data_IF_043332906510
#
_entry.id   IF_043332906510
#
_cell.length_a   1.000
_cell.length_b   1.000
_cell.length_c   1.000
_cell.angle_alpha   90.00
_cell.angle_beta   90.00
_cell.angle_gamma   90.00
#
_symmetry.space_group_name_H-M   'P 1'
#
loop_
_entity.id
_entity.type
_entity.pdbx_description
1 polymer ?
#
# COMPACT_ATOMS: atom_id res chain seq x y z
N UNK A 1 -12.81 -17.16 -9.60
CA UNK A 1 -13.00 -17.25 -8.22
C UNK A 1 -14.37 -18.06 -7.73
N UNK A 2 -14.52 -18.55 -6.37
CA UNK A 2 -16.24 -19.36 -6.34
C UNK A 2 -17.23 -18.47 -6.39
N UNK A 3 -18.22 -18.90 -6.89
CA UNK A 3 -19.53 -18.54 -7.57
C UNK A 3 -20.14 -17.12 -6.46
N UNK A 4 -19.61 -17.79 -5.24
CA UNK A 4 -20.31 -17.08 -3.90
C UNK A 4 -19.76 -15.38 -3.87
N UNK A 5 -18.38 -15.83 -4.18
CA UNK A 5 -17.46 -14.50 -4.02
C UNK A 5 -17.84 -13.48 -5.64
N UNK A 6 -18.00 -14.26 -6.59
CA UNK A 6 -18.26 -13.42 -7.83
C UNK A 6 -19.54 -12.62 -7.56
N UNK A 7 -20.44 -13.29 -7.00
CA UNK A 7 -21.76 -13.08 -6.90
C UNK A 7 -21.79 -11.54 -6.06
N UNK A 8 -21.37 -11.94 -4.27
CA UNK A 8 -21.20 -10.56 -3.82
C UNK A 8 -20.13 -9.55 -4.04
N UNK A 9 -19.24 -9.51 -5.43
CA UNK A 9 -18.54 -8.79 -5.62
C UNK A 9 -19.51 -8.24 -6.59
N UNK A 10 -20.38 -8.77 -7.30
CA UNK A 10 -21.14 -8.07 -8.42
C UNK A 10 -22.43 -7.36 -7.49
N UNK A 11 -22.78 -7.65 -6.41
CA UNK A 11 -23.66 -6.99 -5.38
C UNK A 11 -23.32 -5.45 -5.39
N UNK A 12 -21.52 -5.49 -4.69
CA UNK A 12 -21.34 -4.05 -4.54
C UNK A 12 -21.93 -3.23 -5.50
N UNK A 13 -20.96 -3.73 -6.70
CA UNK A 13 -21.00 -2.96 -7.61
C UNK A 13 -22.54 -2.62 -8.75
N UNK A 14 -23.16 -3.48 -8.23
CA UNK A 14 -24.42 -3.07 -8.79
C UNK A 14 -25.29 -2.14 -7.63
N UNK A 15 -25.08 -1.89 -6.64
CA UNK A 15 -25.32 -1.34 -5.64
C UNK A 15 -24.88 0.37 -5.72
N UNK A 16 -23.81 0.20 -6.18
CA UNK A 16 -23.43 2.00 -6.76
C UNK A 16 -24.09 1.85 -8.04
N UNK A 17 -24.45 1.04 -8.94
CA UNK A 17 -24.72 1.52 -10.64
C UNK A 17 -26.63 1.72 -10.23
N UNK A 18 -27.13 1.49 -9.42
CA UNK A 18 -28.43 1.64 -8.39
C UNK A 18 -28.30 2.88 -7.59
N UNK A 19 -27.38 3.66 -7.36
CA UNK A 19 -27.25 5.06 -6.56
C UNK A 19 -27.32 5.87 -7.35
N UNK A 20 -28.54 6.89 -7.76
CA UNK A 20 -28.60 7.87 -8.22
C UNK A 20 -28.06 8.69 -8.31
N UNK A 21 -27.24 8.95 -7.24
CA UNK A 21 -26.15 10.38 -6.71
C UNK A 21 -24.51 10.18 -7.24
N UNK A 22 -23.91 8.87 -7.39
CA UNK A 22 -23.21 8.51 -7.67
C UNK A 22 -22.31 8.41 -9.29
N UNK A 23 -22.08 9.23 -10.29
CA UNK A 23 -21.89 9.50 -11.32
C UNK A 23 -20.35 9.72 -11.69
N UNK A 24 -19.44 9.11 -12.65
CA UNK A 24 -18.32 9.09 -12.49
C UNK A 24 -17.26 8.24 -13.59
N UNK A 25 -15.98 8.71 -13.83
CA UNK A 25 -15.27 8.12 -14.64
C UNK A 25 -14.35 6.98 -14.10
N UNK A 26 -14.25 6.05 -14.45
CA UNK A 26 -13.11 4.79 -14.94
C UNK A 26 -12.02 4.85 -15.78
N UNK A 27 -10.76 5.13 -15.93
CA UNK A 27 -9.34 5.56 -15.94
C UNK A 27 -8.91 4.39 -15.41
N UNK A 28 -8.71 3.09 -16.25
CA UNK A 28 -7.61 2.14 -15.99
C UNK A 28 -6.33 1.88 -16.98
N UNK A 29 -5.36 1.46 -16.57
CA UNK A 29 -4.26 1.18 -17.68
C UNK A 29 -3.32 0.09 -17.32
N UNK A 30 -2.88 -0.61 -17.58
CA UNK A 30 -2.27 -1.66 -17.82
C UNK A 30 -2.41 -3.04 -17.57
N UNK A 31 -3.60 -3.16 -17.10
CA UNK A 31 -3.72 -4.49 -16.47
C UNK A 31 -5.60 -4.98 -16.57
N UNK A 32 -6.02 -3.95 -18.32
CA UNK A 32 -7.27 -4.00 -18.72
C UNK A 32 -8.14 -3.16 -18.05
N UNK A 33 -9.59 -3.43 -18.16
CA UNK A 33 -10.12 -2.44 -17.56
C UNK A 33 -11.69 -2.97 -17.07
N UNK A 34 -10.93 -3.76 -15.42
CA UNK A 34 -11.47 -4.75 -14.86
C UNK A 34 -12.48 -4.09 -14.05
N UNK A 35 -12.32 -3.16 -13.80
CA UNK A 35 -13.43 -2.96 -12.45
C UNK A 35 -14.27 -1.87 -13.41
N UNK A 36 -14.33 -1.11 -14.27
CA UNK A 36 -15.44 -0.87 -15.43
C UNK A 36 -16.08 -1.68 -15.99
N UNK A 37 -15.68 -2.80 -16.41
CA UNK A 37 -15.96 -3.95 -16.74
C UNK A 37 -17.18 -4.80 -15.60
N UNK A 38 -16.53 -4.85 -14.60
CA UNK A 38 -17.88 -5.18 -13.52
C UNK A 38 -19.01 -4.25 -13.76
N UNK A 39 -18.90 -3.23 -13.58
CA UNK A 39 -19.82 -2.15 -13.96
C UNK A 39 -20.91 -2.41 -14.33
N UNK A 40 -20.42 -2.78 -16.31
CA UNK A 40 -20.99 -2.78 -16.58
C UNK A 40 -21.44 -4.25 -17.30
N UNK A 41 -21.30 -4.87 -16.42
CA UNK A 41 -21.65 -6.51 -16.20
C UNK A 41 -22.89 -6.77 -15.50
N UNK A 42 -22.62 -5.95 -14.80
CA UNK A 42 -24.16 -6.22 -13.25
C UNK A 42 -25.03 -5.34 -13.78
N UNK A 43 -24.87 -4.37 -14.89
CA UNK A 43 -26.55 -3.66 -15.45
C UNK A 43 -26.21 -2.44 -14.58
N UNK A 44 -27.41 -1.47 -15.28
CA UNK A 44 -27.61 -0.31 -14.37
C UNK A 44 -26.45 0.95 -14.81
N UNK A 45 -25.11 0.34 -15.50
CA UNK A 45 -24.09 1.64 -15.42
C UNK A 45 -24.65 3.16 -16.46
N UNK A 46 -25.47 3.13 -16.83
CA UNK A 46 -26.00 4.29 -17.36
C UNK A 46 -26.42 5.62 -16.45
N UNK A 47 -26.56 4.97 -15.45
CA UNK A 47 -26.98 6.01 -14.29
C UNK A 47 -25.97 6.58 -13.55
N UNK A 48 -24.33 5.59 -13.62
CA UNK A 48 -23.28 5.65 -12.89
C UNK A 48 -22.12 6.13 -13.74
N UNK A 49 -22.05 5.51 -15.00
CA UNK A 49 -20.89 5.49 -15.50
C UNK A 49 -20.89 7.23 -16.50
N UNK A 50 -19.82 8.01 -16.37
CA UNK A 50 -20.02 9.01 -17.53
C UNK A 50 -19.04 8.88 -18.63
N UNK A 51 -17.70 8.17 -18.12
CA UNK A 51 -16.78 7.37 -19.10
C UNK A 51 -15.97 6.44 -19.04
N UNK A 52 -15.82 5.25 -19.62
CA UNK A 52 -14.58 4.74 -19.61
C UNK A 52 -13.59 5.37 -20.43
N UNK A 53 -12.04 5.24 -19.92
CA UNK A 53 -11.47 4.89 -20.68
C UNK A 53 -10.02 4.17 -20.49
N UNK A 54 -8.96 3.63 -21.58
CA UNK A 54 -7.54 2.77 -21.69
C UNK A 54 -6.76 3.93 -22.07
N UNK A 55 -5.55 3.97 -21.56
CA UNK A 55 -4.50 4.99 -22.51
C UNK A 55 -3.52 3.73 -22.32
N UNK A 56 -3.32 2.84 -23.46
CA UNK A 56 -1.97 1.75 -22.96
C UNK A 56 -0.95 2.38 -23.32
N UNK A 57 -0.99 2.80 -24.36
CA UNK A 57 0.51 3.29 -25.36
C UNK A 57 1.00 4.53 -24.71
N UNK A 58 2.30 4.72 -24.66
CA UNK A 58 3.35 5.65 -23.26
C UNK A 58 2.76 7.06 -24.46
N UNK A 59 2.52 7.02 -26.00
CA UNK A 59 2.20 8.46 -26.08
C UNK A 59 1.54 9.03 -26.01
N UNK A 60 0.32 8.12 -26.30
CA UNK A 60 -0.89 8.42 -25.89
C UNK A 60 -1.30 8.73 -24.40
N UNK A 61 -0.62 7.71 -23.57
CA UNK A 61 -0.79 8.44 -21.86
C UNK A 61 -0.17 9.45 -21.90
N UNK A 62 0.98 9.89 -22.36
CA UNK A 62 1.45 10.89 -22.36
C UNK A 62 1.01 12.62 -22.79
N UNK A 63 0.64 11.94 -24.18
CA UNK A 63 -0.23 13.29 -24.70
C UNK A 63 -1.38 13.32 -23.39
N UNK A 64 -2.40 12.28 -22.89
CA UNK A 64 -3.69 12.86 -21.89
C UNK A 64 -2.74 12.96 -20.94
N UNK A 65 -2.01 12.77 -19.97
CA UNK A 65 -1.63 12.55 -18.85
C UNK A 65 -0.52 13.49 -18.43
N UNK A 66 0.15 14.01 -19.51
CA UNK A 66 1.45 14.49 -20.01
C UNK A 66 2.81 13.49 -19.00
N UNK A 67 3.77 14.10 -18.82
CA UNK A 67 4.84 12.45 -18.65
C UNK A 67 5.50 12.20 -17.35
N UNK A 68 5.75 11.35 -17.03
CA UNK A 68 5.72 10.54 -16.19
C UNK A 68 7.33 9.81 -16.04
N UNK A 69 8.53 9.40 -15.06
CA UNK A 69 9.57 9.10 -15.01
C UNK A 69 9.07 7.69 -15.07
N UNK A 70 8.17 7.12 -14.06
CA UNK A 70 7.35 6.09 -14.56
C UNK A 70 6.09 5.78 -14.57
N UNK A 71 5.71 4.79 -15.20
CA UNK A 71 4.32 5.39 -15.46
C UNK A 71 3.97 3.90 -14.45
N UNK A 72 3.82 2.97 -13.99
CA UNK A 72 3.18 2.84 -12.86
C UNK A 72 3.73 3.00 -11.91
N UNK A 73 2.95 4.61 -11.13
CA UNK A 73 3.70 5.10 -9.91
C UNK A 73 2.64 5.75 -9.56
N UNK A 74 2.63 6.31 -8.55
CA UNK A 74 2.06 7.32 -7.12
C UNK A 74 1.48 8.60 -8.46
N UNK A 75 2.60 8.85 -8.69
CA UNK A 75 2.61 10.28 -9.82
C UNK A 75 1.70 10.23 -10.67
N UNK A 76 1.87 9.15 -11.68
CA UNK A 76 1.07 9.10 -12.73
C UNK A 76 -0.18 8.86 -12.16
N UNK A 77 -0.96 8.09 -11.06
CA UNK A 77 -2.19 7.79 -10.57
C UNK A 77 -2.42 9.94 -10.31
N UNK A 78 -2.27 9.76 -10.06
CA UNK A 78 -2.59 11.25 -9.55
C UNK A 78 -2.79 12.23 -10.46
N UNK A 79 -2.01 12.38 -11.60
CA UNK A 79 -2.06 12.90 -13.06
C UNK A 79 -3.52 12.89 -13.65
N UNK A 80 -3.72 11.21 -13.60
CA UNK A 80 -4.88 10.35 -13.93
C UNK A 80 -6.13 10.89 -13.10
N UNK A 81 -6.03 10.84 -11.69
CA UNK A 81 -7.04 11.62 -11.09
C UNK A 81 -7.91 12.86 -11.08
N UNK A 82 -6.47 13.67 -11.38
CA UNK A 82 -6.53 15.26 -11.69
C UNK A 82 -7.41 15.46 -13.12
N UNK A 83 -6.70 15.29 -14.40
CA UNK A 83 -6.96 15.36 -15.58
C UNK A 83 -8.21 14.77 -15.86
N UNK A 84 -8.78 13.31 -15.34
CA UNK A 84 -10.30 13.05 -15.52
C UNK A 84 -11.59 13.48 -14.47
N UNK A 85 -11.04 13.75 -13.18
CA UNK A 85 -11.95 14.33 -12.04
C UNK A 85 -12.31 16.30 -12.71
N UNK A 86 -11.18 17.10 -13.49
CA UNK A 86 -11.34 18.40 -14.01
C UNK A 86 -12.12 18.05 -15.03
N UNK A 87 -11.87 16.93 -16.54
CA UNK A 87 -12.44 16.77 -17.36
C UNK A 87 -13.91 16.79 -17.15
N UNK A 88 -13.86 15.96 -15.89
CA UNK A 88 -15.78 15.39 -15.53
C UNK A 88 -16.59 16.76 -14.88
N UNK A 89 -16.04 17.61 -14.11
CA UNK A 89 -16.15 18.98 -13.85
C UNK A 89 -16.61 19.73 -14.93
N UNK A 90 -15.90 20.24 -15.79
CA UNK A 90 -15.76 20.58 -17.15
C UNK A 90 -16.99 20.36 -17.95
N UNK A 91 -17.30 18.89 -18.02
CA UNK A 91 -18.41 18.70 -18.84
C UNK A 91 -19.64 18.44 -18.47
N UNK A 92 -19.65 18.41 -17.15
CA UNK A 92 -20.96 17.62 -16.85
C UNK A 92 -21.58 18.68 -15.31
N UNK A 93 -20.72 19.28 -14.53
CA UNK A 93 -20.89 20.08 -13.47
C UNK A 93 -22.54 20.96 -13.78
N UNK A 94 -22.18 22.06 -14.78
CA UNK A 94 -23.41 22.77 -15.05
C UNK A 94 -24.85 21.80 -15.39
N UNK A 95 -25.00 20.50 -15.47
CA UNK A 95 -26.14 19.71 -15.80
C UNK A 95 -26.67 19.13 -14.41
N UNK A 96 -25.63 18.25 -13.78
CA UNK A 96 -25.51 17.71 -12.85
C UNK A 96 -25.04 17.60 -11.43
N UNK A 97 -23.89 18.82 -11.58
CA UNK A 97 -23.34 18.95 -10.79
C UNK A 97 -24.33 19.00 -9.07
N UNK A 98 -25.79 19.61 -9.17
CA UNK A 98 -26.46 20.06 -7.46
C UNK A 98 -26.93 18.50 -7.31
N UNK A 99 -27.28 17.93 -7.92
CA UNK A 99 -27.86 15.95 -7.84
C UNK A 99 -27.35 15.32 -8.03
N UNK A 100 -25.97 15.21 -8.42
CA UNK A 100 -25.02 14.01 -8.08
C UNK A 100 -23.71 14.64 -7.67
N UNK A 101 -23.18 13.45 -7.02
CA UNK A 101 -21.98 13.80 -6.72
C UNK A 101 -21.36 12.65 -7.60
N UNK A 102 -19.90 13.60 -8.11
CA UNK A 102 -18.83 13.22 -8.90
C UNK A 102 -18.04 12.01 -8.23
N UNK A 103 -17.19 11.55 -9.21
CA UNK A 103 -16.04 10.62 -8.79
C UNK A 103 -15.28 10.26 -9.54
N UNK A 104 -14.20 9.71 -9.67
CA UNK A 104 -12.85 9.21 -10.45
C UNK A 104 -12.67 8.32 -10.04
N UNK A 105 -12.61 7.10 -10.70
CA UNK A 105 -11.61 5.55 -10.19
C UNK A 105 -10.53 5.54 -11.31
N UNK A 106 -9.33 5.49 -10.97
CA UNK A 106 -8.00 5.33 -12.06
C UNK A 106 -7.71 4.36 -11.05
N UNK A 107 -6.96 3.70 -12.26
CA UNK A 107 -5.37 2.85 -11.54
C UNK A 107 -4.42 2.73 -12.94
N UNK A 108 -3.16 2.52 -12.41
CA UNK A 108 -2.43 2.20 -13.31
C UNK A 108 -1.40 0.97 -12.55
N UNK A 109 -1.21 -0.22 -13.94
CA UNK A 109 -0.91 -1.43 -13.11
C UNK A 109 0.63 -2.01 -14.27
N UNK A 110 0.95 -2.73 -13.37
CA UNK A 110 2.31 -3.70 -14.09
C UNK A 110 1.53 -4.77 -13.92
N UNK A 111 0.55 -5.64 -14.82
CA UNK A 111 0.18 -7.08 -14.88
C UNK A 111 1.77 -7.80 -15.41
N UNK A 112 1.06 -9.02 -15.45
CA UNK A 112 2.22 -10.17 -15.78
C UNK A 112 2.77 -9.81 -17.30
N UNK A 113 3.41 -9.75 -17.70
CA UNK A 113 3.88 -10.08 -18.90
C UNK A 113 4.76 -11.35 -19.50
N UNK A 114 3.75 -11.51 -20.79
CA UNK A 114 4.68 -12.61 -21.45
C UNK A 114 6.06 -12.21 -21.88
N UNK A 115 6.64 -11.58 -21.41
CA UNK A 115 8.36 -11.61 -22.09
C UNK A 115 9.05 -11.63 -20.78
N UNK A 116 8.19 -10.58 -19.74
CA UNK A 116 9.47 -10.66 -18.82
C UNK A 116 8.42 -10.83 -17.25
N UNK A 117 9.75 -11.94 -16.13
CA UNK A 117 8.97 -11.73 -14.96
C UNK A 117 9.05 -11.24 -13.94
N UNK A 118 8.50 -9.53 -14.17
CA UNK A 118 8.67 -8.49 -12.96
C UNK A 118 8.25 -8.67 -11.90
N UNK A 119 7.66 -7.99 -10.83
CA UNK A 119 6.92 -7.93 -9.78
C UNK A 119 5.76 -7.11 -10.54
N UNK A 120 4.46 -7.90 -10.18
CA UNK A 120 3.36 -7.69 -10.49
C UNK A 120 2.41 -6.73 -9.37
N UNK A 121 2.62 -5.58 -9.70
CA UNK A 121 2.38 -4.46 -8.49
C UNK A 121 1.03 -3.27 -9.52
N UNK A 122 0.56 -2.68 -8.77
CA UNK A 122 -0.22 -0.98 -9.28
C UNK A 122 -0.81 -0.53 -8.21
N UNK A 123 -1.14 0.98 -8.75
CA UNK A 123 -1.35 2.04 -7.98
C UNK A 123 -2.67 2.19 -8.02
N UNK A 124 -3.83 2.01 -7.47
CA UNK A 124 -5.13 2.42 -7.38
C UNK A 124 -5.72 3.58 -6.88
N UNK A 125 -6.71 4.23 -6.91
CA UNK A 125 -7.17 4.90 -6.85
C UNK A 125 -8.55 5.74 -6.59
N UNK A 126 -8.93 6.34 -5.71
CA UNK A 126 -10.63 7.09 -6.17
C UNK A 126 -10.66 8.44 -5.86
N UNK A 127 -11.18 9.64 -6.46
CA UNK A 127 -11.37 10.76 -6.05
C UNK A 127 -12.78 10.64 -6.29
N UNK A 128 -12.94 11.63 -5.20
CA UNK A 128 -14.56 11.46 -4.76
C UNK A 128 -15.71 12.89 -4.42
N UNK A 129 -16.62 13.13 -4.54
CA UNK A 129 -17.27 14.44 -3.86
C UNK A 129 -18.22 13.49 -2.44
N UNK A 130 -18.22 13.68 -1.15
CA UNK A 130 -19.20 13.75 -0.28
C UNK A 130 -20.90 14.07 -0.21
N UNK A 131 -20.87 15.03 -1.03
CA UNK A 131 -21.49 15.77 -1.23
C UNK A 131 -21.48 16.86 -2.59
N UNK A 132 -22.77 16.86 -3.41
CA UNK A 132 -22.89 17.57 -4.56
C UNK A 132 -22.08 18.91 -4.33
N UNK A 133 -21.18 19.06 -5.33
CA UNK A 133 -20.12 20.00 -5.31
C UNK A 133 -19.09 20.59 -4.40
N UNK A 134 -19.46 19.66 -3.33
CA UNK A 134 -18.13 19.67 -2.11
C UNK A 134 -16.92 19.22 -3.24
N UNK A 135 -15.84 20.08 -2.04
CA UNK A 135 -14.18 19.59 -2.58
C UNK A 135 -14.07 18.08 -2.39
N UNK A 136 -13.57 17.47 -3.24
CA UNK A 136 -13.30 16.15 -3.09
C UNK A 136 -12.23 16.08 -2.42
N UNK A 137 -12.65 14.25 -1.84
CA UNK A 137 -11.84 13.53 -1.18
C UNK A 137 -11.13 12.24 -1.64
N UNK A 138 -9.94 12.00 -1.34
CA UNK A 138 -9.23 11.20 -2.14
C UNK A 138 -8.81 9.55 -1.42
N UNK A 139 -9.10 8.66 -1.85
CA UNK A 139 -8.42 7.36 -1.44
C UNK A 139 -7.18 6.75 -2.61
N UNK A 140 -6.10 6.43 -2.09
CA UNK A 140 -4.86 6.09 -2.89
C UNK A 140 -4.62 4.51 -2.13
N UNK A 141 -4.55 3.74 -2.77
CA UNK A 141 -3.55 2.11 -2.47
C UNK A 141 -2.80 2.34 -3.40
N UNK A 142 -1.66 0.91 -2.95
CA UNK A 142 -0.90 -0.09 -3.49
C UNK A 142 -1.34 -1.36 -3.25
N UNK A 143 -1.24 -1.71 -3.96
CA UNK A 143 -1.24 -3.20 -4.69
C UNK A 143 0.05 -3.96 -4.90
N UNK A 144 0.33 -5.14 -4.33
CA UNK A 144 0.76 -6.54 -5.01
C UNK A 144 -0.01 -7.66 -5.78
N UNK A 145 0.36 -7.70 -6.65
CA UNK A 145 -0.51 -9.06 -7.37
C UNK A 145 0.07 -10.40 -7.18
N UNK A 146 -0.09 -11.45 -6.35
CA UNK A 146 0.70 -12.54 -5.99
C UNK A 146 -0.13 -13.23 -6.69
N UNK A 147 -0.93 -13.67 -7.60
CA UNK A 147 -1.38 -14.49 -8.57
C UNK A 147 -0.35 -14.72 -9.71
N UNK A 148 -0.03 -16.31 -10.21
CA UNK A 148 0.92 -16.19 -11.07
C UNK A 148 0.51 -16.51 -12.51
N UNK A 149 -0.74 -16.05 -12.81
CA UNK A 149 -1.39 -15.73 -14.19
C UNK A 149 -2.06 -14.46 -14.54
N UNK A 150 -1.88 -13.56 -15.57
CA UNK A 150 -2.56 -12.65 -15.70
C UNK A 150 -4.21 -12.47 -15.82
N UNK A 151 -5.21 -13.66 -16.17
CA UNK A 151 -6.10 -12.96 -16.54
C UNK A 151 -6.77 -12.93 -14.67
N UNK A 152 -5.80 -14.28 -13.86
CA UNK A 152 -6.32 -14.13 -12.45
C UNK A 152 -5.75 -12.51 -11.53
N UNK A 153 -4.78 -11.96 -11.88
CA UNK A 153 -4.46 -10.80 -11.92
C UNK A 153 -5.36 -9.77 -12.17
N UNK A 154 -5.86 -9.69 -13.35
CA UNK A 154 -7.03 -9.23 -13.54
C UNK A 154 -7.99 -9.34 -12.63
N UNK A 155 -8.64 -10.44 -12.78
CA UNK A 155 -9.68 -10.65 -11.30
C UNK A 155 -9.87 -9.97 -10.32
N UNK A 156 -8.73 -10.28 -9.96
CA UNK A 156 -8.30 -9.81 -8.85
C UNK A 156 -8.65 -8.45 -8.99
N UNK A 157 -7.94 -7.55 -9.60
CA UNK A 157 -7.72 -6.53 -9.80
C UNK A 157 -9.41 -5.68 -9.82
N UNK A 158 -10.05 -6.08 -10.33
CA UNK A 158 -11.65 -5.71 -10.78
C UNK A 158 -12.03 -5.79 -9.22
N UNK A 159 -11.67 -7.13 -8.57
CA UNK A 159 -12.71 -7.18 -6.99
C UNK A 159 -12.03 -5.94 -5.92
N UNK A 160 -10.75 -5.44 -6.12
CA UNK A 160 -10.72 -4.85 -5.19
C UNK A 160 -11.01 -3.42 -5.40
N UNK A 161 -10.74 -2.86 -6.76
CA UNK A 161 -11.40 -1.83 -7.11
C UNK A 161 -12.37 -1.51 -7.07
N UNK A 162 -13.84 -2.86 -7.28
CA UNK A 162 -15.06 -2.58 -7.05
C UNK A 162 -14.97 -2.47 -5.36
N UNK A 163 -14.17 -3.27 -4.49
CA UNK A 163 -14.01 -2.61 -3.02
C UNK A 163 -13.68 -1.28 -2.18
N UNK A 164 -12.32 -1.27 -2.99
CA UNK A 164 -12.31 0.39 -3.11
C UNK A 164 -13.22 1.10 -3.66
N UNK A 165 -13.80 1.51 -4.11
CA UNK A 165 -15.34 2.27 -4.63
C UNK A 165 -16.36 1.67 -3.11
N UNK A 166 -16.48 0.71 -3.45
CA UNK A 166 -17.83 0.43 -2.31
C UNK A 166 -17.47 1.36 -0.96
N UNK A 167 -16.16 0.86 -0.44
CA UNK A 167 -15.77 1.40 0.69
C UNK A 167 -15.64 2.54 0.95
N UNK A 168 -15.25 3.71 -0.25
CA UNK A 168 -15.22 4.89 -0.06
C UNK A 168 -16.63 5.55 -0.49
N UNK A 169 -17.51 5.12 -0.87
CA UNK A 169 -19.01 5.52 -0.94
C UNK A 169 -19.71 4.91 0.39
N UNK A 170 -19.37 4.12 0.66
CA UNK A 170 -20.23 3.72 2.46
C UNK A 170 -19.69 3.72 3.46
N UNK A 171 -18.38 3.01 3.36
CA UNK A 171 -18.02 3.16 4.78
C UNK A 171 -17.70 4.33 5.66
N UNK A 172 -17.70 4.37 6.72
CA UNK A 172 -17.77 5.87 7.46
C UNK A 172 -16.49 5.24 8.16
N UNK A 173 -16.12 4.50 8.53
CA UNK A 173 -14.50 4.07 9.44
C UNK A 173 -14.13 3.54 8.43
N UNK A 174 -12.95 4.42 8.22
CA UNK A 174 -11.45 4.00 8.05
C UNK A 174 -10.77 2.45 7.81
N UNK A 175 -10.90 2.17 9.02
CA UNK A 175 -10.76 1.04 9.59
C UNK A 175 -11.24 -0.05 8.96
N UNK A 176 -12.86 0.10 8.96
CA UNK A 176 -13.60 -0.85 8.02
C UNK A 176 -13.81 -0.89 6.73
N UNK A 177 -13.48 0.31 5.86
CA UNK A 177 -13.07 0.67 4.88
C UNK A 177 -11.68 0.02 4.27
N UNK A 178 -10.25 -0.33 4.87
CA UNK A 178 -9.45 -1.23 4.88
C UNK A 178 -9.81 -2.73 5.29
N UNK A 179 -10.44 -2.88 5.90
CA UNK A 179 -10.96 -4.53 6.46
C UNK A 179 -11.75 -4.75 5.23
N UNK A 180 -12.65 -3.96 4.38
CA UNK A 180 -13.24 -4.22 3.36
C UNK A 180 -12.57 -4.70 1.99
N UNK A 181 -11.54 -3.91 2.36
CA UNK A 181 -10.55 -4.24 0.53
C UNK A 181 -10.62 -5.62 0.11
N UNK A 182 -10.34 -6.64 1.54
CA UNK A 182 -10.02 -8.13 0.87
C UNK A 182 -10.99 -9.54 0.73
N UNK A 183 -12.79 -7.90 0.98
CA UNK A 183 -13.53 -9.10 0.96
C UNK A 183 -13.64 -9.58 -0.51
N UNK A 184 -14.25 -10.89 -0.78
CA UNK A 184 -14.69 -11.65 -1.88
C UNK A 184 -13.40 -11.54 -2.73
N UNK A 185 -12.19 -11.69 -2.04
CA UNK A 185 -10.58 -12.61 -2.81
C UNK A 185 -10.05 -13.33 -1.67
N UNK A 186 -9.59 -14.30 -2.23
CA UNK A 186 -9.22 -15.50 -1.83
C UNK A 186 -7.72 -14.87 -1.07
N UNK A 187 -7.24 -15.49 0.05
CA UNK A 187 -6.06 -15.17 0.73
C UNK A 187 -4.86 -15.48 -0.16
N UNK A 188 -3.79 -14.21 -0.24
CA UNK A 188 -2.80 -14.42 -1.22
C UNK A 188 -2.93 -13.87 -2.31
N UNK A 189 -3.96 -13.59 -2.87
CA UNK A 189 -4.53 -12.75 -4.42
C UNK A 189 -3.42 -11.83 -4.33
N UNK A 190 -4.19 -10.51 -3.54
CA UNK A 190 -3.54 -9.55 -3.31
C UNK A 190 -2.93 -9.49 -2.24
N UNK A 191 -2.04 -8.42 -1.98
CA UNK A 191 -1.51 -7.57 -0.77
C UNK A 191 -1.51 -6.12 -0.93
N UNK A 192 -2.34 -5.26 -0.05
CA UNK A 192 -2.51 -3.84 0.34
C UNK A 192 -0.96 -3.77 0.82
N UNK A 193 -0.15 -3.05 0.07
CA UNK A 193 1.22 -1.94 1.15
C UNK A 193 1.18 -1.14 1.20
N UNK A 194 -0.13 0.03 1.26
CA UNK A 194 0.26 1.36 1.17
C UNK A 194 -1.26 1.82 1.10
N UNK A 195 -2.01 2.67 2.05
CA UNK A 195 -2.57 3.34 1.63
C UNK A 195 -2.73 4.99 2.26
N UNK A 196 -3.56 5.80 1.76
CA UNK A 196 -3.53 7.17 2.20
C UNK A 196 -4.69 7.79 1.32
N UNK A 197 -5.34 8.19 2.92
CA UNK A 197 -6.56 9.25 2.55
C UNK A 197 -6.48 10.71 2.72
N UNK A 198 -7.19 11.47 2.01
CA UNK A 198 -6.98 13.04 1.74
C UNK A 198 -8.35 13.91 1.32
N UNK A 199 -7.95 14.84 1.62
CA UNK A 199 -9.03 15.82 1.52
C UNK A 199 -9.89 16.15 2.59
N UNK A 200 -11.32 17.18 2.58
CA UNK A 200 -11.75 17.31 3.07
C UNK A 200 -12.68 16.02 4.44
N UNK A 201 -13.04 15.00 4.08
CA UNK A 201 -14.02 13.77 4.67
C UNK A 201 -12.65 13.21 5.30
N UNK A 202 -11.37 13.40 5.24
CA UNK A 202 -10.68 12.59 5.68
C UNK A 202 -9.35 13.72 7.07
N UNK A 203 -9.90 14.84 7.59
CA UNK A 203 -9.35 15.85 7.56
C UNK A 203 -8.53 15.49 9.12
N UNK A 204 -9.25 14.54 9.75
CA UNK A 204 -9.12 13.96 11.20
C UNK A 204 -9.03 12.57 11.49
N UNK A 205 -8.00 12.14 9.72
CA UNK A 205 -7.17 10.63 9.31
C UNK A 205 -6.28 10.69 9.59
N UNK A 206 -5.46 10.04 10.49
CA UNK A 206 -3.80 9.94 10.60
C UNK A 206 -3.32 8.82 9.82
N UNK A 207 -2.64 9.21 8.70
CA UNK A 207 -2.75 8.24 7.70
C UNK A 207 -1.29 7.08 8.24
N UNK A 208 -0.71 7.21 9.41
CA UNK A 208 0.39 6.42 9.86
C UNK A 208 -0.57 5.14 10.82
N UNK A 209 -1.65 5.77 11.84
CA UNK A 209 -2.92 4.48 11.73
C UNK A 209 -3.16 3.50 11.23
N UNK A 210 -3.28 4.49 9.35
CA UNK A 210 -4.29 3.91 8.52
C UNK A 210 -3.53 2.86 8.07
N UNK A 211 -2.00 2.97 7.57
CA UNK A 211 -1.09 2.15 7.42
C UNK A 211 -0.48 0.73 8.86
N UNK A 212 -0.73 1.37 9.76
CA UNK A 212 -0.67 0.60 10.78
C UNK A 212 -2.10 -0.59 10.73
N UNK A 213 -3.02 -0.44 10.52
CA UNK A 213 -4.42 -0.97 10.07
C UNK A 213 -3.98 -2.18 9.09
N UNK A 214 -3.52 -1.60 7.89
CA UNK A 214 -3.06 -2.91 7.05
C UNK A 214 -2.17 -3.69 7.47
N UNK A 215 -1.61 -3.81 8.35
CA UNK A 215 -0.37 -4.98 9.12
C UNK A 215 -1.65 -5.56 9.97
N UNK A 216 -1.98 -4.39 10.88
CA UNK A 216 -3.06 -5.45 11.84
C UNK A 216 -3.63 -6.44 11.74
N UNK A 217 -4.53 -5.33 10.29
CA UNK A 217 -5.74 -6.87 9.67
C UNK A 217 -5.48 -7.77 8.60
N UNK A 218 -3.94 -7.92 8.64
CA UNK A 218 -3.38 -8.88 7.56
C UNK A 218 -3.46 -8.80 5.91
N UNK A 219 -3.49 -7.14 5.49
CA UNK A 219 -3.46 -6.82 4.77
C UNK A 219 -1.79 -6.62 3.88
N UNK A 220 -0.72 -6.37 4.66
CA UNK A 220 0.51 -6.49 4.55
C UNK A 220 1.42 -7.02 5.85
N UNK A 221 2.56 -7.59 5.32
CA UNK A 221 3.73 -7.99 6.14
C UNK A 221 4.41 -7.13 6.74
N UNK A 222 4.25 -5.71 6.11
CA UNK A 222 5.12 -4.46 6.79
C UNK A 222 4.40 -3.42 5.90
N UNK A 223 4.28 -2.03 7.12
CA UNK A 223 4.43 -0.96 6.25
C UNK A 223 5.66 0.32 6.67
N UNK A 224 5.58 1.28 6.11
CA UNK A 224 6.61 2.51 6.17
C UNK A 224 6.60 3.91 6.29
N UNK A 225 6.69 4.00 6.82
CA UNK A 225 6.50 6.04 6.90
C UNK A 225 8.15 6.55 6.94
N UNK A 226 8.43 7.54 6.30
CA UNK A 226 9.38 8.53 6.44
C UNK A 226 9.37 9.65 7.64
N UNK A 227 10.56 10.08 8.26
CA UNK A 227 10.95 11.28 9.29
C UNK A 227 9.49 12.11 8.88
N UNK A 228 9.27 12.63 8.14
CA UNK A 228 7.99 13.81 7.82
C UNK A 228 6.65 13.10 8.43
N UNK A 229 6.82 11.76 8.71
CA UNK A 229 5.52 11.10 8.43
C UNK A 229 4.71 10.68 7.17
N UNK A 230 5.34 10.76 6.40
CA UNK A 230 4.77 10.72 5.07
C UNK A 230 4.72 8.90 4.73
N UNK A 231 3.42 7.72 4.48
CA UNK A 231 3.34 6.75 4.28
C UNK A 231 3.90 6.61 2.90
N UNK A 232 4.64 5.73 2.78
CA UNK A 232 5.63 5.67 1.35
C UNK A 232 5.74 3.79 1.12
N UNK A 233 5.68 3.65 -0.30
CA UNK A 233 5.73 2.77 -0.89
C UNK A 233 7.15 1.94 -0.40
N UNK A 234 7.84 0.53 0.11
CA UNK A 234 8.94 0.26 0.19
C UNK A 234 9.92 -0.11 -0.51
N UNK A 235 9.65 -0.18 -2.51
CA UNK A 235 10.39 -0.32 -3.36
C UNK A 235 10.74 0.50 -3.95
N UNK A 236 9.97 2.14 -3.48
CA UNK A 236 10.17 3.59 -3.78
C UNK A 236 11.84 4.18 -2.90
N UNK A 237 12.01 3.48 -1.89
CA UNK A 237 12.74 4.02 -0.84
C UNK A 237 13.62 2.85 -0.68
N UNK A 238 13.50 1.42 -1.16
CA UNK A 238 14.68 0.69 -0.77
C UNK A 238 15.61 0.65 -2.04
N UNK A 239 14.96 1.12 -3.53
CA UNK A 239 15.73 0.98 -4.86
C UNK A 239 17.30 1.03 -4.88
N UNK A 240 18.23 0.42 -5.15
CA UNK A 240 19.46 0.50 -4.89
C UNK A 240 20.45 1.48 -3.72
N UNK A 241 19.61 1.11 -2.42
CA UNK A 241 20.19 1.52 -1.06
C UNK A 241 20.64 0.53 -0.69
N UNK A 242 21.33 0.34 0.40
CA UNK A 242 21.61 -0.27 1.43
C UNK A 242 21.11 -0.28 2.33
N UNK A 243 21.00 -1.26 3.58
CA UNK A 243 19.73 -0.83 4.23
C UNK A 243 20.49 -1.18 5.67
N UNK A 244 20.13 -0.35 6.85
CA UNK A 244 20.53 -0.67 8.28
C UNK A 244 19.00 -0.90 8.98
N UNK A 245 19.58 -1.91 9.85
CA UNK A 245 17.87 -1.88 10.42
C UNK A 245 18.12 -2.38 11.89
N UNK A 246 17.57 -1.42 12.72
CA UNK A 246 17.61 -1.30 14.25
C UNK A 246 15.79 -1.90 14.66
N UNK A 247 15.77 -3.24 15.22
CA UNK A 247 14.53 -3.86 15.62
C UNK A 247 14.48 -3.26 17.06
N UNK A 248 13.15 -2.54 17.92
CA UNK A 248 12.78 -2.23 19.51
C UNK A 248 11.97 -1.93 19.13
N UNK A 249 11.58 -1.73 20.36
CA UNK A 249 9.93 -1.05 21.13
C UNK A 249 10.20 0.59 20.36
N UNK A 250 11.45 1.37 20.53
CA UNK A 250 11.66 2.10 21.67
C UNK A 250 10.33 3.31 22.33
N UNK A 251 10.47 2.50 22.99
CA UNK A 251 9.38 3.28 24.00
C UNK A 251 10.40 3.32 25.57
N UNK A 252 10.89 5.44 25.57
CA UNK A 252 11.70 5.58 24.24
C UNK A 252 12.44 5.33 24.07
N UNK A 253 12.94 5.64 22.87
CA UNK A 253 14.33 5.57 22.29
C UNK A 253 15.13 6.36 23.09
N UNK A 254 16.55 5.55 23.42
CA UNK A 254 17.33 5.56 24.54
C UNK A 254 18.76 6.22 23.92
N UNK A 255 19.69 6.53 24.90
CA UNK A 255 21.31 6.93 24.03
C UNK A 255 22.03 5.48 23.76
N UNK A 256 21.67 4.59 24.57
CA UNK A 256 22.31 3.26 24.25
C UNK A 256 21.77 2.48 22.90
N UNK A 257 21.06 2.73 22.20
CA UNK A 257 20.07 2.58 20.99
C UNK A 257 20.81 3.81 20.20
N UNK A 258 20.59 4.58 20.51
CA UNK A 258 21.53 5.50 19.29
C UNK A 258 22.80 5.34 19.37
N UNK A 259 23.63 5.19 20.09
CA UNK A 259 25.33 4.63 20.29
C UNK A 259 25.30 3.20 19.66
N UNK A 260 24.31 2.39 19.76
CA UNK A 260 24.03 1.18 19.00
C UNK A 260 24.35 1.50 17.67
N UNK A 261 23.40 2.03 16.89
CA UNK A 261 22.94 2.53 15.86
C UNK A 261 24.38 3.11 15.19
N UNK A 262 24.70 4.21 15.93
CA UNK A 262 26.03 4.92 15.48
C UNK A 262 27.71 4.37 15.56
N UNK A 263 27.49 3.56 16.32
CA UNK A 263 28.24 2.25 16.21
C UNK A 263 28.51 1.59 15.03
N UNK A 264 27.30 1.01 14.68
CA UNK A 264 26.77 -0.25 13.37
C UNK A 264 27.23 0.99 12.29
N UNK A 265 26.54 2.02 12.25
CA UNK A 265 26.59 2.55 10.76
C UNK A 265 28.26 2.86 10.38
N UNK A 266 29.34 3.35 11.54
CA UNK A 266 30.34 3.28 11.15
C UNK A 266 30.97 2.15 10.54
N UNK A 267 30.90 0.69 11.05
CA UNK A 267 31.70 -0.24 11.19
C UNK A 267 30.81 -0.67 9.47
N UNK A 268 29.37 -0.77 8.97
CA UNK A 268 28.98 -0.67 8.19
C UNK A 268 29.37 0.12 6.85
N UNK A 269 29.29 1.40 6.64
CA UNK A 269 29.84 1.89 5.81
C UNK A 269 31.08 1.76 5.78
N UNK A 270 32.24 1.54 6.27
CA UNK A 270 33.64 1.47 6.10
C UNK A 270 33.78 -0.60 5.90
N UNK A 271 32.78 -0.99 5.63
CA UNK A 271 32.78 -2.83 5.76
C UNK A 271 32.30 -2.61 3.94
N UNK A 272 30.42 -2.09 3.95
CA UNK A 272 29.98 -2.39 2.62
C UNK A 272 30.61 -1.21 1.56
N UNK A 273 31.55 -0.38 1.58
CA UNK A 273 32.00 0.73 0.50
C UNK A 273 30.70 1.50 0.28
N UNK A 274 29.59 1.40 0.78
CA UNK A 274 28.81 2.68 0.26
C UNK A 274 28.12 3.86 0.95
N UNK A 275 28.27 5.02 -0.27
CA UNK A 275 27.83 5.74 0.18
C UNK A 275 27.15 6.73 1.65
N UNK A 276 26.97 7.64 2.30
CA UNK A 276 25.87 7.54 2.90
C UNK A 276 24.24 8.04 2.40
N UNK A 277 24.69 8.75 1.68
CA UNK A 277 23.39 9.03 0.33
C UNK A 277 22.92 7.74 0.42
N UNK A 278 23.25 6.55 -0.20
CA UNK A 278 22.93 5.49 -0.10
C UNK A 278 22.38 3.95 1.08
N UNK A 279 22.84 4.80 1.89
CA UNK A 279 22.13 4.12 3.04
C UNK A 279 20.80 4.45 3.66
N UNK A 280 20.17 3.79 4.25
CA UNK A 280 18.80 4.01 4.32
C UNK A 280 18.94 3.16 5.75
N UNK A 281 18.86 3.98 7.36
CA UNK A 281 18.36 3.50 8.41
C UNK A 281 17.39 3.47 8.86
N UNK A 282 16.84 1.68 9.23
CA UNK A 282 14.98 1.94 9.72
C UNK A 282 15.16 1.83 11.16
N UNK A 283 14.09 2.38 11.51
CA UNK A 283 14.15 1.52 12.80
C UNK A 283 12.39 1.09 12.60
N UNK A 284 12.85 -0.56 13.34
CA UNK A 284 11.64 -1.61 12.97
C UNK A 284 10.80 -1.82 14.03
N UNK A 285 9.92 -1.61 14.26
CA UNK A 285 8.77 -2.16 15.36
C UNK A 285 7.87 -3.29 15.26
N UNK A 286 7.98 -4.60 15.67
CA UNK A 286 7.06 -5.14 15.73
C UNK A 286 5.45 -4.70 15.75
N UNK A 287 4.53 -5.90 15.18
CA UNK A 287 3.28 -5.96 15.99
C UNK A 287 3.40 -5.97 17.68
N UNK A 288 4.24 -7.22 17.61
CA UNK A 288 4.24 -7.76 19.27
C UNK A 288 4.66 -6.39 19.91
N UNK A 289 5.93 -5.83 19.72
CA UNK A 289 6.47 -4.39 20.64
C UNK A 289 5.13 -3.67 20.77
N UNK A 290 4.46 -3.68 19.55
CA UNK A 290 2.94 -2.17 20.11
C UNK A 290 1.44 -3.02 20.71
N UNK A 291 2.01 -3.95 20.63
CA UNK A 291 0.79 -5.00 21.20
C UNK A 291 1.00 -4.88 22.91
N UNK A 292 0.85 -3.76 23.85
CA UNK A 292 0.95 -3.77 25.37
C UNK A 292 -0.44 -4.55 25.88
N UNK A 293 -0.04 -5.55 26.34
CA UNK A 293 -1.07 -6.55 27.41
C UNK A 293 -2.02 -7.06 26.17
N UNK A 294 -1.76 -7.20 24.88
CA UNK A 294 -2.93 -8.01 23.83
C UNK A 294 -3.59 -6.89 22.95
N UNK A 295 -3.61 -5.63 23.46
CA UNK A 295 -4.07 -4.84 22.79
C UNK A 295 -3.34 -3.64 21.80
N UNK A 296 -3.91 -2.86 20.95
CA UNK A 296 -2.99 -1.76 20.61
C UNK A 296 -3.46 -0.58 20.98
N UNK A 297 -2.21 0.10 20.93
CA UNK A 297 -2.29 1.51 21.67
C UNK A 297 -2.04 2.51 20.70
N UNK A 298 -2.81 3.27 20.02
CA UNK A 298 -3.03 4.00 19.21
C UNK A 298 -2.18 5.44 19.71
N UNK A 299 -2.52 6.06 20.81
CA UNK A 299 -1.75 7.13 20.97
C UNK A 299 0.21 6.97 21.95
N UNK A 300 -0.08 5.57 22.06
CA UNK A 300 0.95 5.34 22.20
C UNK A 300 2.11 5.03 20.57
N UNK A 301 1.71 4.42 20.13
CA UNK A 301 2.44 3.95 18.65
C UNK A 301 2.72 5.03 18.03
N UNK A 302 1.34 6.07 17.79
CA UNK A 302 2.10 7.32 17.33
C UNK A 302 3.24 8.38 18.27
N UNK A 303 3.05 8.23 19.70
CA UNK A 303 4.28 8.95 20.11
C UNK A 303 5.24 8.30 20.01
N UNK A 304 6.01 7.28 19.66
CA UNK A 304 6.76 6.25 19.59
C UNK A 304 6.82 7.08 17.71
N UNK A 305 6.34 7.09 16.96
CA UNK A 305 6.38 7.50 15.94
C UNK A 305 6.97 8.80 15.35
N UNK A 306 6.45 9.65 16.29
CA UNK A 306 6.94 11.14 16.36
C UNK A 306 8.15 11.46 16.83
N UNK A 307 8.56 10.66 17.69
CA UNK A 307 9.60 10.81 18.64
C UNK A 307 11.10 10.24 17.82
N UNK A 308 10.58 8.84 16.73
CA UNK A 308 11.45 8.35 15.79
C UNK A 308 11.44 9.41 14.59
N UNK A 309 10.50 10.38 14.35
CA UNK A 309 10.87 11.23 13.06
C UNK A 309 11.16 12.64 14.03
N UNK A 310 10.76 13.43 14.19
CA UNK A 310 11.70 13.79 15.41
C UNK A 310 13.13 13.52 15.19
N UNK A 311 13.83 12.42 15.31
CA UNK A 311 15.66 12.49 15.30
C UNK A 311 15.85 11.73 13.85
N UNK A 312 14.89 12.60 13.20
CA UNK A 312 15.02 11.99 11.35
C UNK A 312 15.28 10.46 11.05
N UNK A 313 14.44 9.83 11.75
CA UNK A 313 14.53 8.41 11.57
C UNK A 313 13.21 7.66 10.16
N UNK A 314 13.72 6.78 9.80
CA UNK A 314 12.69 5.90 9.01
C UNK A 314 12.01 4.86 9.93
N UNK A 315 10.67 4.71 9.71
CA UNK A 315 10.54 3.57 10.80
C UNK A 315 9.72 2.69 9.70
N UNK A 316 9.73 1.18 10.15
CA UNK A 316 9.39 0.03 9.76
C UNK A 316 8.58 -0.77 10.67
N UNK A 317 6.70 -0.58 10.03
CA UNK A 317 6.60 -1.38 10.98
C UNK A 317 6.00 -2.78 10.54
N UNK A 318 6.37 -3.99 11.76
CA UNK A 318 6.01 -5.40 10.33
C UNK A 318 5.74 -6.38 11.44
N UNK A 319 5.34 -7.57 11.02
CA UNK A 319 4.65 -9.02 11.56
C UNK A 319 5.83 -9.88 11.95
N UNK A 320 7.35 -9.50 11.99
CA UNK A 320 8.62 -10.37 11.27
C UNK A 320 8.72 -10.32 12.69
N UNK A 321 8.12 -12.14 13.52
CA UNK A 321 8.79 -12.14 14.93
C UNK A 321 10.45 -12.39 14.79
N UNK A 322 10.83 -13.49 13.25
CA UNK A 322 11.92 -13.96 13.22
C UNK A 322 12.75 -12.97 12.09
N UNK A 323 13.73 -12.45 12.43
CA UNK A 323 15.23 -11.68 11.84
C UNK A 323 14.87 -12.37 10.64
N UNK A 324 14.80 -13.72 9.57
CA UNK A 324 15.14 -14.54 8.83
C UNK A 324 14.22 -13.66 7.89
N UNK A 325 12.79 -13.53 8.43
CA UNK A 325 11.45 -12.87 7.46
C UNK A 325 11.56 -11.43 7.07
N UNK A 326 12.15 -10.82 8.24
CA UNK A 326 12.33 -9.62 8.03
C UNK A 326 13.97 -9.29 6.95
N UNK A 327 14.83 -10.05 6.88
CA UNK A 327 15.96 -10.11 5.86
C UNK A 327 15.54 -10.42 4.99
N UNK A 328 14.92 -11.78 4.74
CA UNK A 328 13.93 -12.10 3.26
C UNK A 328 12.86 -11.05 2.58
N UNK A 329 12.16 -10.02 3.60
CA UNK A 329 11.43 -9.27 3.18
C UNK A 329 12.35 -8.05 2.57
N UNK A 330 13.53 -7.75 3.24
CA UNK A 330 14.36 -6.34 2.77
C UNK A 330 14.66 -6.81 1.32
N UNK A 331 14.87 -8.12 1.27
CA UNK A 331 16.20 -8.41 0.16
C UNK A 331 15.61 -8.49 -0.82
N UNK A 332 14.25 -8.67 -0.81
CA UNK A 332 13.23 -9.00 -2.41
C UNK A 332 13.32 -6.89 -3.07
N UNK A 333 13.47 -6.20 -2.45
CA UNK A 333 13.61 -5.09 -2.58
C UNK A 333 14.95 -4.23 -2.51
N UNK A 334 16.00 -4.71 -2.44
CA UNK A 334 17.18 -3.96 -2.50
C UNK A 334 18.34 -5.40 -2.75
N UNK A 335 19.19 -5.56 -3.73
CA UNK A 335 20.54 -6.32 -3.76
C UNK A 335 21.77 -5.41 -3.32
N UNK A 336 21.73 -4.66 -2.44
CA UNK A 336 22.26 -4.24 -1.48
C UNK A 336 22.96 -4.45 0.01
N UNK A 337 24.03 -4.46 0.39
CA UNK A 337 24.45 -5.13 1.52
C UNK A 337 23.40 -4.28 2.59
N UNK A 338 22.81 -5.48 3.80
CA UNK A 338 21.49 -5.28 4.33
C UNK A 338 22.55 -5.58 5.94
N UNK A 339 22.42 -4.84 6.85
CA UNK A 339 23.02 -4.56 8.39
C UNK A 339 21.70 -4.66 9.20
N UNK A 340 21.98 -5.84 10.07
CA UNK A 340 21.04 -5.97 11.09
C UNK A 340 21.62 -5.61 12.61
N UNK A 341 21.08 -4.66 13.32
CA UNK A 341 21.50 -3.95 14.55
C UNK A 341 20.94 -4.53 15.67
N UNK A 342 21.75 -5.00 16.55
CA UNK A 342 21.05 -5.91 17.80
C UNK A 342 21.60 -5.81 18.92
N UNK A 343 21.35 -5.97 20.03
CA UNK A 343 21.86 -5.85 21.53
C UNK A 343 22.26 -7.79 21.39
N UNK A 344 23.46 -8.38 22.52
CA UNK A 344 23.71 -9.11 22.54
C UNK A 344 22.89 -9.81 22.93
N UNK A 345 21.52 -9.15 23.52
CA UNK A 345 20.12 -10.29 24.80
C UNK A 345 19.52 -10.42 22.66
N UNK A 346 19.52 -9.95 22.08
CA UNK A 346 18.45 -10.46 20.53
C UNK A 346 19.26 -11.13 19.63
N UNK A 347 20.25 -11.15 19.93
CA UNK A 347 21.69 -12.18 18.94
C UNK A 347 21.58 -13.30 19.86
N UNK A 348 21.02 -13.40 21.29
CA UNK A 348 21.02 -14.47 21.69
C UNK A 348 19.85 -15.69 21.41
N UNK A 349 18.97 -14.75 21.32
CA UNK A 349 17.47 -15.13 20.48
C UNK A 349 17.82 -15.59 19.18
N UNK A 350 18.20 -15.31 18.36
CA UNK A 350 18.61 -15.72 17.14
C UNK A 350 18.92 -17.61 17.45
N UNK A 351 19.94 -17.62 17.87
CA UNK A 351 20.44 -19.13 17.95
C UNK A 351 19.33 -19.47 18.85
N UNK A 352 18.31 -19.54 19.39
CA UNK A 352 17.05 -20.72 19.18
C UNK A 352 16.81 -20.93 19.03
N UNK A 353 16.86 -22.66 18.75
CA UNK A 353 16.10 -22.96 18.09
C UNK A 353 14.72 -23.64 17.92
N UNK A 354 13.91 -22.90 19.17
CA UNK A 354 12.74 -23.22 19.07
C UNK A 354 11.74 -22.28 18.22
N UNK A 355 12.47 -21.27 17.52
CA UNK A 355 11.71 -20.42 16.70
C UNK A 355 11.52 -20.91 15.71
N UNK A 356 12.63 -22.20 14.95
CA UNK A 356 12.63 -22.83 13.60
C UNK A 356 12.62 -24.34 13.16
N UNK A 357 10.93 -24.08 14.52
CA UNK A 357 10.62 -25.82 14.48
C UNK A 357 10.00 -26.16 13.47
N UNK A 358 9.34 -24.84 12.46
CA UNK A 358 8.47 -24.87 11.21
C UNK A 358 9.51 -25.06 10.19
N UNK A 359 10.89 -24.67 9.99
CA UNK A 359 11.49 -25.15 9.04
C UNK A 359 12.00 -25.94 8.76
N UNK A 360 11.83 -26.80 7.18
CA UNK A 360 12.99 -28.05 7.49
C UNK A 360 14.35 -28.52 7.44
N UNK A 361 14.90 -27.51 7.46
CA UNK A 361 16.25 -27.62 7.33
C UNK A 361 16.62 -26.51 9.14
N UNK A 362 15.42 -26.25 9.46
CA UNK A 362 15.74 -25.62 11.06
C UNK A 362 16.60 -24.38 10.85
N UNK A 363 17.48 -24.34 12.26
CA UNK A 363 18.65 -22.73 12.12
C UNK A 363 19.13 -22.60 11.06
N UNK A 364 19.84 -23.26 10.44
CA UNK A 364 20.74 -23.31 9.26
C UNK A 364 19.66 -22.78 8.19
N UNK A 365 18.66 -23.43 7.95
CA UNK A 365 17.82 -22.96 6.81
C UNK A 365 17.68 -21.01 7.04
N UNK A 366 17.06 -21.21 8.15
CA UNK A 366 17.28 -19.96 9.03
C UNK A 366 18.07 -18.80 8.87
N UNK A 367 19.18 -19.33 9.52
CA UNK A 367 20.39 -18.39 9.10
C UNK A 367 21.20 -18.00 7.73
N UNK A 368 21.07 -19.10 6.55
CA UNK A 368 20.84 -19.11 5.32
C UNK A 368 19.98 -18.31 4.45
N UNK A 369 18.65 -17.70 5.39
CA UNK A 369 17.93 -17.13 4.55
C UNK A 369 18.03 -15.82 5.11
N UNK A 370 19.50 -15.04 5.78
CA UNK A 370 19.25 -14.16 6.70
C UNK A 370 20.42 -13.58 5.91
N UNK A 371 21.51 -14.49 6.02
CA UNK A 371 22.98 -13.93 5.53
C UNK A 371 23.31 -14.83 3.99
#
# INVERSE_FOLDING_TARGET
>A
MDPEMEIATDEKALRINLDPAKYGTFAEIGAGQEVARRFFRVGGGAGTIAKTMSAYDMTFSDAIYGRANRYVSRVRLQKMLDHEYDLLIERLDRKFGNEKTFFVFADTVAARSFKERNESHGWLGVRFQSQPRAQPSQIIIHVRLLDEGNVEQQEALGVIGVNLLHGAFYDRQPEKLISSLQENLAPGRIEVDMIKFSGPLFQNVDNRLMSLQLVSQGLTNAVMFKADGETVQPAEVFYKKAILVERGSFRPVTYATNDMLDGARRVFLAQSGCSEDDLIVLMEMTLEHLLAGGQLDHPDFLARVDVLGALGRTVLISRFGEYYRLAGYLFRYTNKPIGLVMGVPSLIQIFNEKYYTKLEGGILEALGRMF
#
